data_IF_934525234689
#
_entry.id   IF_934525234689
#
_cell.length_a   1.000
_cell.length_b   1.000
_cell.length_c   1.000
_cell.angle_alpha   90.00
_cell.angle_beta   90.00
_cell.angle_gamma   90.00
#
_symmetry.space_group_name_H-M   'P 1'
#
loop_
_entity.id
_entity.type
_entity.pdbx_description
1 polymer ?
#
# COMPACT_ATOMS: atom_id res chain seq x y z
N UNK A 1 15.20 19.95 -4.51
CA UNK A 1 14.48 19.13 -3.45
C UNK A 1 13.66 18.21 -4.32
N UNK A 2 12.87 17.08 -3.93
CA UNK A 2 12.08 16.23 -4.42
C UNK A 2 10.77 17.01 -4.09
N UNK A 3 9.93 16.48 -5.17
CA UNK A 3 8.81 17.10 -4.96
C UNK A 3 7.73 15.72 -4.59
N UNK A 4 7.43 16.43 -3.69
CA UNK A 4 5.66 15.25 -2.77
C UNK A 4 5.01 15.45 -3.28
N UNK A 5 4.49 14.38 -4.32
CA UNK A 5 2.62 14.44 -4.75
C UNK A 5 1.51 13.34 -4.60
N UNK A 6 2.27 12.46 -3.49
CA UNK A 6 2.11 11.45 -3.58
C UNK A 6 2.03 10.82 -2.06
N UNK A 7 0.51 10.73 -1.30
CA UNK A 7 0.03 10.22 -0.22
C UNK A 7 -0.36 9.01 0.11
N UNK A 8 -0.24 7.65 0.64
CA UNK A 8 -0.51 6.28 1.50
C UNK A 8 -1.19 7.20 2.84
N UNK A 9 -2.48 6.40 2.89
CA UNK A 9 -3.50 6.65 3.71
C UNK A 9 -3.80 4.87 4.21
N UNK A 10 -3.77 4.60 5.44
CA UNK A 10 -3.97 3.27 6.18
C UNK A 10 -5.09 4.05 6.17
N UNK A 11 -6.73 3.48 6.46
CA UNK A 11 -7.87 3.92 6.80
C UNK A 11 -8.54 2.97 7.90
N UNK A 12 -7.55 1.50 8.23
CA UNK A 12 -7.73 1.08 9.03
C UNK A 12 -6.31 0.15 9.82
N UNK A 13 -6.31 -0.08 10.99
CA UNK A 13 -5.33 -1.13 11.49
C UNK A 13 -5.67 -2.76 10.93
N UNK A 14 -7.12 -2.78 10.91
CA UNK A 14 -7.82 -4.38 10.87
C UNK A 14 -7.35 -5.19 9.40
N UNK A 15 -7.64 -6.24 9.40
CA UNK A 15 -6.69 -7.29 8.41
C UNK A 15 -8.00 -8.65 8.49
N UNK A 16 -8.20 -8.97 7.67
CA UNK A 16 -8.96 -9.98 7.52
C UNK A 16 -7.82 -11.25 6.86
N UNK A 17 -6.81 -11.13 6.93
CA UNK A 17 -5.74 -12.35 7.01
C UNK A 17 -4.10 -11.50 8.05
N UNK A 18 -3.60 -13.18 8.52
CA UNK A 18 -2.94 -12.87 9.10
C UNK A 18 -1.09 -13.32 8.39
N UNK A 19 -1.20 -12.52 7.45
CA UNK A 19 0.17 -12.73 6.55
C UNK A 19 1.37 -13.19 7.15
N UNK A 20 2.13 -14.27 7.45
CA UNK A 20 3.19 -14.53 8.35
C UNK A 20 4.41 -13.69 8.37
N UNK A 21 4.48 -12.41 7.26
CA UNK A 21 5.96 -11.14 7.37
C UNK A 21 5.51 -9.94 7.37
N UNK A 22 3.98 -10.23 8.08
CA UNK A 22 3.27 -8.68 8.03
C UNK A 22 2.64 -9.43 9.59
N UNK A 23 1.80 -9.78 9.91
CA UNK A 23 0.97 -9.52 11.24
C UNK A 23 0.46 -11.09 11.76
N UNK A 24 2.03 -12.08 11.67
CA UNK A 24 0.98 -13.32 12.22
C UNK A 24 0.56 -13.37 13.98
N UNK A 25 0.93 -12.62 14.53
CA UNK A 25 0.09 -12.87 15.27
C UNK A 25 -1.22 -12.27 15.94
N UNK A 26 -2.00 -11.46 14.57
CA UNK A 26 -2.98 -10.61 14.18
C UNK A 26 -2.44 -9.41 14.80
N UNK A 27 -3.46 -8.41 14.94
CA UNK A 27 -3.68 -7.04 15.43
C UNK A 27 -4.28 -7.34 17.03
N UNK A 28 -3.62 -6.13 17.98
CA UNK A 28 -4.53 -5.86 18.74
C UNK A 28 -5.35 -4.12 17.95
N UNK A 29 -6.23 -4.67 18.03
CA UNK A 29 -7.64 -3.74 17.14
C UNK A 29 -8.09 -2.46 18.12
N UNK A 30 -7.23 -1.64 17.57
CA UNK A 30 -7.22 0.27 18.07
C UNK A 30 -8.80 0.00 18.42
N UNK A 31 -9.46 0.69 19.47
CA UNK A 31 -10.39 1.66 19.55
C UNK A 31 -10.95 2.35 18.79
N UNK A 32 -12.03 2.20 18.28
CA UNK A 32 -12.94 3.25 16.86
C UNK A 32 -12.39 4.51 17.05
N UNK A 33 -12.63 5.02 18.34
CA UNK A 33 -12.10 6.65 18.53
C UNK A 33 -11.04 7.12 18.26
N UNK A 34 -9.52 5.84 18.46
CA UNK A 34 -8.32 6.03 17.66
C UNK A 34 -8.70 5.97 16.30
N UNK A 35 -8.97 5.94 15.40
CA UNK A 35 -8.97 5.98 14.17
C UNK A 35 -9.40 7.09 13.79
N UNK A 36 -8.84 7.52 12.63
CA UNK A 36 -9.69 8.76 11.69
C UNK A 36 -11.08 8.24 11.24
N UNK A 37 -11.92 9.56 11.62
CA UNK A 37 -13.36 9.32 10.61
C UNK A 37 -12.43 9.62 9.04
N UNK A 38 -14.09 9.67 8.65
CA UNK A 38 -13.90 9.81 6.70
C UNK A 38 -13.75 11.35 6.92
N UNK A 39 -14.37 11.76 7.99
CA UNK A 39 -14.46 13.71 7.88
C UNK A 39 -12.91 14.46 8.27
N UNK A 40 -11.99 13.66 8.68
CA UNK A 40 -10.79 13.77 9.46
C UNK A 40 -9.60 13.51 7.91
N UNK A 41 -10.38 12.22 7.98
CA UNK A 41 -9.12 12.21 6.38
C UNK A 41 -9.35 12.71 5.35
N UNK A 42 -10.34 13.49 4.84
CA UNK A 42 -11.07 14.33 3.74
C UNK A 42 -10.72 15.46 4.30
N UNK A 43 -10.38 16.25 5.70
CA UNK A 43 -9.85 17.50 5.96
C UNK A 43 -8.15 17.20 5.35
N UNK A 44 -7.47 16.69 5.88
CA UNK A 44 -6.06 15.50 5.59
C UNK A 44 -5.85 15.80 4.31
N UNK A 45 -6.93 15.24 3.86
CA UNK A 45 -6.77 15.23 1.85
C UNK A 45 -7.04 16.95 1.38
N UNK A 46 -7.50 17.56 2.07
CA UNK A 46 -7.87 19.07 1.61
C UNK A 46 -6.54 19.34 1.53
N UNK A 47 -5.75 19.59 2.86
CA UNK A 47 -4.93 20.00 3.27
C UNK A 47 -3.56 19.77 2.26
N UNK A 48 -3.43 18.80 2.44
CA UNK A 48 -2.73 17.63 1.41
C UNK A 48 -2.38 18.25 -0.44
N UNK A 49 -3.32 18.47 -0.36
CA UNK A 49 -4.06 18.68 -2.05
C UNK A 49 -3.10 20.04 -2.35
N UNK A 50 -3.62 21.24 -1.39
CA UNK A 50 -3.16 22.36 -0.96
C UNK A 50 -1.57 22.39 -0.91
N UNK A 51 -0.95 21.76 -0.58
CA UNK A 51 0.27 21.18 -0.48
C UNK A 51 1.24 20.75 -1.44
N UNK A 52 0.23 20.50 -2.69
CA UNK A 52 0.93 19.95 -3.63
C UNK A 52 1.19 18.71 -4.08
N UNK A 53 -0.02 17.39 -2.97
CA UNK A 53 -0.36 16.44 -2.89
C UNK A 53 -1.44 16.21 -4.11
N UNK A 54 -1.12 15.11 -5.20
CA UNK A 54 -2.00 15.15 -6.12
C UNK A 54 -2.12 13.45 -6.10
N UNK A 55 -1.77 12.73 -5.64
CA UNK A 55 -2.00 10.98 -5.48
C UNK A 55 -2.48 10.77 -4.38
N UNK A 56 -3.60 9.91 -3.80
CA UNK A 56 -3.88 9.33 -2.65
C UNK A 56 -3.63 7.78 -3.46
N UNK A 57 -3.42 7.11 -2.39
CA UNK A 57 -3.46 5.21 -2.12
C UNK A 57 -4.14 5.32 -0.99
N UNK A 58 -5.32 4.60 -1.36
CA UNK A 58 -6.05 3.89 0.28
C UNK A 58 -5.53 2.93 -0.17
N UNK A 59 -5.31 2.47 1.62
CA UNK A 59 -4.55 1.13 1.97
C UNK A 59 -4.91 0.91 3.34
N UNK A 60 -4.38 -0.42 4.29
CA UNK A 60 -4.77 -0.04 5.55
C UNK A 60 -3.84 -1.57 6.40
N UNK A 61 -4.58 -1.97 7.28
CA UNK A 61 -4.30 -3.49 7.24
C UNK A 61 -5.13 -4.40 5.88
N UNK A 62 -6.10 -4.37 5.86
CA UNK A 62 -7.18 -4.55 4.33
C UNK A 62 -8.28 -3.09 4.45
N UNK A 63 -7.79 -2.27 3.76
CA UNK A 63 -8.89 -1.25 3.57
C UNK A 63 -10.14 -1.65 3.12
N UNK A 64 -10.56 -2.83 2.86
CA UNK A 64 -12.20 -3.48 2.31
C UNK A 64 -12.73 -3.88 3.56
N UNK A 65 -12.17 -4.08 4.71
CA UNK A 65 -12.82 -4.32 6.03
C UNK A 65 -13.39 -3.36 7.12
N UNK A 66 -13.00 -1.81 6.24
CA UNK A 66 -14.02 -0.34 6.01
C UNK A 66 -14.97 -0.91 5.57
N UNK A 67 -16.32 -0.63 5.89
CA UNK A 67 -17.47 -0.26 5.38
C UNK A 67 -17.71 0.45 4.42
N UNK A 68 -17.42 1.82 5.27
CA UNK A 68 -16.99 2.63 4.29
C UNK A 68 -16.38 3.08 3.81
N UNK A 69 -15.12 2.31 3.06
CA UNK A 69 -14.02 2.59 2.02
C UNK A 69 -14.68 3.47 1.14
N UNK A 70 -15.82 2.63 -0.02
CA UNK A 70 -16.24 3.47 -1.52
C UNK A 70 -16.33 4.53 -1.16
N UNK A 71 -17.15 5.05 0.53
CA UNK A 71 -17.54 6.34 0.59
C UNK A 71 -16.08 7.62 0.67
N UNK A 72 -15.49 6.78 1.39
CA UNK A 72 -13.91 7.41 1.33
C UNK A 72 -13.46 7.73 -0.20
N UNK A 73 -13.36 6.78 -1.02
CA UNK A 73 -12.75 6.81 -2.03
C UNK A 73 -13.71 7.74 -2.84
N UNK A 74 -14.97 8.12 -2.93
CA UNK A 74 -15.95 9.29 -3.37
C UNK A 74 -15.30 11.08 -2.79
N UNK A 75 -15.25 10.61 -1.62
CA UNK A 75 -14.83 11.73 -1.41
C UNK A 75 -13.65 12.44 -1.53
N UNK A 76 -12.43 11.23 -1.25
CA UNK A 76 -10.94 11.74 -1.80
C UNK A 76 -11.08 12.29 -3.29
N UNK A 77 -11.96 11.15 -4.10
CA UNK A 77 -12.42 11.75 -5.77
C UNK A 77 -12.48 13.35 -5.85
N UNK A 78 -13.71 13.75 -4.52
CA UNK A 78 -13.94 15.36 -5.07
C UNK A 78 -13.05 16.22 -4.29
N UNK A 79 -12.03 15.79 -3.70
CA UNK A 79 -11.08 17.13 -3.28
C UNK A 79 -10.48 17.76 -4.70
N UNK A 80 -10.19 19.31 -4.16
CA UNK A 80 -9.84 19.90 -5.57
C UNK A 80 -8.51 19.67 -5.43
N UNK A 81 -7.93 19.89 -6.49
CA UNK A 81 -6.42 19.46 -6.66
C UNK A 81 -6.01 17.45 -6.90
N UNK A 82 -6.72 17.25 -6.39
CA UNK A 82 -6.57 15.20 -5.55
C UNK A 82 -7.31 15.04 -7.61
N UNK A 83 -5.47 13.99 -8.67
CA UNK A 83 -5.85 13.69 -9.54
C UNK A 83 -6.21 12.31 -9.66
N UNK A 84 -5.42 11.37 -8.39
CA UNK A 84 -5.76 10.10 -8.28
C UNK A 84 -5.78 9.57 -7.09
N UNK A 85 -6.93 8.80 -7.18
CA UNK A 85 -7.31 7.22 -6.04
C UNK A 85 -7.29 6.30 -6.33
N UNK A 86 -6.40 5.84 -5.98
CA UNK A 86 -6.29 4.04 -6.24
C UNK A 86 -5.60 3.42 -5.05
N UNK A 87 -5.94 2.30 -4.61
CA UNK A 87 -6.31 1.12 -3.84
C UNK A 87 -5.46 0.19 -3.68
N UNK A 88 -4.84 -0.25 -2.47
CA UNK A 88 -3.96 -1.51 -2.31
C UNK A 88 -4.73 -2.51 -1.40
N UNK A 89 -5.06 -3.96 -1.88
CA UNK A 89 -6.18 -4.87 -1.10
C UNK A 89 -5.53 -5.80 -1.14
N UNK A 90 -5.78 -7.01 -0.65
CA UNK A 90 -5.33 -8.69 -0.41
C UNK A 90 -6.12 -9.23 -1.39
N UNK A 91 -7.45 -8.56 -1.88
CA UNK A 91 -8.44 -9.25 -3.60
C UNK A 91 -9.87 -9.83 -2.18
N UNK A 92 -9.20 -10.35 -1.50
CA UNK A 92 -10.44 -11.26 -0.87
C UNK A 92 -11.83 -11.01 -1.10
N UNK A 93 -11.76 -9.42 -0.69
CA UNK A 93 -13.08 -8.47 -0.55
C UNK A 93 -13.75 -7.91 -1.48
N UNK A 94 -12.76 -7.94 -2.79
CA UNK A 94 -12.90 -6.84 -3.69
C UNK A 94 -14.11 -6.95 -4.67
N UNK A 95 -14.28 -8.31 -4.93
CA UNK A 95 -15.23 -8.83 -5.62
C UNK A 95 -16.92 -7.87 -5.29
N UNK A 96 -16.90 -8.12 -3.84
CA UNK A 96 -17.89 -7.16 -3.11
C UNK A 96 -18.25 -5.95 -3.29
N UNK A 97 -16.91 -5.06 -3.36
CA UNK A 97 -16.87 -4.01 -3.00
C UNK A 97 -16.50 -2.92 -4.69
N UNK A 98 -16.43 -3.84 -5.76
CA UNK A 98 -15.96 -3.62 -7.35
C UNK A 98 -16.66 -2.38 -7.80
N UNK A 99 -18.31 -2.70 -7.85
CA UNK A 99 -19.23 -1.85 -8.08
C UNK A 99 -19.07 -0.27 -7.36
N UNK A 100 -19.20 -0.43 -6.68
CA UNK A 100 -19.22 0.83 -5.39
C UNK A 100 -17.91 1.28 -5.64
N UNK A 101 -16.63 0.76 -5.82
CA UNK A 101 -15.40 1.45 -6.01
C UNK A 101 -15.31 2.25 -7.79
N UNK A 102 -15.54 1.21 -8.08
CA UNK A 102 -15.72 2.04 -9.43
C UNK A 102 -16.67 3.51 -9.69
N UNK A 103 -17.86 3.20 -9.07
CA UNK A 103 -19.16 4.19 -9.14
C UNK A 103 -18.42 5.84 -8.41
N UNK A 104 -17.12 5.07 -7.31
CA UNK A 104 -16.94 6.15 -6.57
C UNK A 104 -15.97 7.14 -6.85
N UNK A 105 -15.39 6.24 -8.46
CA UNK A 105 -14.41 6.94 -9.38
C UNK A 105 -12.77 6.45 -8.87
N UNK A 106 -12.80 5.51 -8.29
CA UNK A 106 -11.50 4.75 -8.04
C UNK A 106 -10.60 4.59 -9.37
N UNK A 107 -9.45 5.11 -9.34
CA UNK A 107 -8.20 5.20 -10.81
C UNK A 107 -7.80 3.98 -10.82
N UNK A 108 -7.23 3.12 -9.96
CA UNK A 108 -6.31 1.75 -10.04
C UNK A 108 -6.68 0.79 -8.68
N UNK A 109 -6.44 -0.28 -9.16
CA UNK A 109 -6.50 -1.41 -8.00
C UNK A 109 -5.07 -1.85 -7.87
N UNK A 110 -4.51 -2.06 -6.81
CA UNK A 110 -2.98 -3.05 -6.57
C UNK A 110 -3.52 -4.48 -5.59
N UNK A 111 -3.48 -5.50 -6.10
CA UNK A 111 -3.63 -6.29 -5.30
C UNK A 111 -2.74 -7.38 -4.83
N UNK A 112 -2.38 -7.52 -3.55
CA UNK A 112 -1.48 -8.15 -3.06
C UNK A 112 -1.32 -9.51 -3.10
N UNK A 113 -0.67 -10.45 -3.82
CA UNK A 113 -0.38 -11.77 -3.65
C UNK A 113 0.63 -12.59 -4.17
N UNK A 114 1.40 -13.11 -3.16
CA UNK A 114 2.73 -13.73 -3.24
C UNK A 114 3.04 -14.66 -3.95
N UNK A 115 1.79 -15.98 -3.90
CA UNK A 115 2.10 -17.05 -4.73
C UNK A 115 0.70 -17.68 -5.57
N UNK A 116 0.80 -18.26 -6.42
CA UNK A 116 -0.55 -19.19 -6.91
C UNK A 116 -0.56 -20.59 -6.85
N UNK A 117 0.17 -21.12 -5.54
CA UNK A 117 0.07 -22.29 -4.73
C UNK A 117 -1.02 -22.40 -3.80
N UNK A 118 -1.99 -22.80 -3.94
CA UNK A 118 -3.22 -22.83 -2.89
C UNK A 118 -2.13 -23.15 -1.35
N UNK A 119 -1.54 -24.26 -1.05
CA UNK A 119 -1.36 -24.56 -0.22
C UNK A 119 -0.40 -23.95 0.84
N UNK A 120 0.43 -23.15 -0.24
CA UNK A 120 1.85 -22.23 0.21
C UNK A 120 0.89 -20.67 0.25
N UNK A 121 -0.24 -20.09 -0.06
CA UNK A 121 -1.45 -18.86 0.03
C UNK A 121 -1.94 -19.29 1.34
N UNK A 122 -2.07 -20.44 1.48
CA UNK A 122 -3.22 -20.67 2.95
C UNK A 122 -2.13 -20.32 3.63
N UNK A 123 -1.09 -21.28 4.00
CA UNK A 123 0.18 -21.17 5.10
C UNK A 123 0.63 -19.75 5.30
N UNK A 124 0.62 -18.65 4.15
CA UNK A 124 1.30 -17.57 4.25
C UNK A 124 0.19 -16.57 5.00
N UNK A 125 -1.06 -16.51 4.50
CA UNK A 125 -2.39 -15.87 4.57
C UNK A 125 -3.00 -16.50 6.12
N UNK A 126 -3.08 -17.46 5.87
CA UNK A 126 -3.35 -17.73 7.26
C UNK A 126 -4.90 -18.09 6.96
N UNK A 127 -5.62 -18.10 5.37
CA UNK A 127 -6.75 -18.21 4.98
C UNK A 127 -6.60 -18.96 4.03
N UNK A 128 -7.63 -19.98 3.24
CA UNK A 128 -7.64 -20.36 1.80
C UNK A 128 -9.05 -19.74 0.91
N UNK A 129 -8.18 -18.80 0.60
CA UNK A 129 -8.62 -17.36 -0.36
C UNK A 129 -8.48 -17.27 -1.66
N UNK A 130 -7.78 -18.05 -2.46
CA UNK A 130 -7.01 -17.95 -3.45
C UNK A 130 -7.68 -17.58 -4.48
N UNK A 131 -8.34 -19.00 -4.91
CA UNK A 131 -10.00 -18.48 -6.01
C UNK A 131 -10.45 -17.60 -5.70
N UNK A 132 -10.79 -16.48 -4.79
CA UNK A 132 -11.27 -15.05 -4.84
C UNK A 132 -10.65 -14.29 -5.45
N UNK A 133 -9.35 -14.14 -5.12
CA UNK A 133 -8.16 -12.92 -5.78
C UNK A 133 -7.87 -13.47 -7.14
N UNK A 134 -7.84 -15.16 -7.87
CA UNK A 134 -7.73 -15.22 -8.79
C UNK A 134 -8.90 -14.39 -9.85
N UNK A 135 -9.98 -14.81 -9.33
CA UNK A 135 -11.26 -14.35 -9.78
C UNK A 135 -11.33 -12.86 -10.07
N UNK A 136 -10.87 -11.79 -9.49
CA UNK A 136 -10.84 -10.81 -9.81
C UNK A 136 -9.50 -10.47 -10.95
N UNK A 137 -8.71 -11.29 -10.94
CA UNK A 137 -7.65 -11.35 -12.17
C UNK A 137 -7.79 -11.74 -12.95
N UNK A 138 -8.29 -12.89 -13.06
CA UNK A 138 -9.14 -13.24 -14.38
C UNK A 138 -9.86 -12.31 -15.37
N UNK A 139 -10.60 -11.33 -14.38
CA UNK A 139 -11.36 -10.39 -15.07
C UNK A 139 -10.80 -9.09 -15.48
N UNK A 140 -9.44 -8.99 -15.24
CA UNK A 140 -8.78 -7.65 -15.55
C UNK A 140 -9.19 -6.86 -16.93
N UNK A 141 -9.08 -7.87 -17.58
CA UNK A 141 -9.13 -7.08 -19.32
C UNK A 141 -10.34 -6.43 -19.40
N UNK A 142 -11.63 -6.89 -18.33
CA UNK A 142 -12.98 -6.12 -18.55
C UNK A 142 -13.01 -5.42 -17.63
N UNK A 143 -12.61 -5.02 -16.86
CA UNK A 143 -12.47 -3.77 -15.69
C UNK A 143 -12.02 -2.51 -16.29
N UNK A 144 -12.64 -1.17 -16.26
CA UNK A 144 -12.59 0.03 -16.77
C UNK A 144 -11.33 0.11 -16.17
N UNK A 145 -10.37 -0.33 -15.33
CA UNK A 145 -9.59 0.52 -14.50
C UNK A 145 -8.34 -0.25 -14.40
N UNK A 146 -7.02 0.18 -14.68
CA UNK A 146 -5.67 -0.75 -14.49
C UNK A 146 -6.04 -1.41 -13.34
N UNK A 147 -5.37 -3.06 -13.18
CA UNK A 147 -5.22 -3.84 -12.24
C UNK A 147 -3.64 -3.98 -12.18
N UNK A 148 -3.47 -4.49 -10.89
CA UNK A 148 -1.64 -4.72 -10.90
C UNK A 148 -1.32 -5.48 -9.03
N UNK A 149 -0.48 -6.52 -9.81
CA UNK A 149 -0.16 -7.66 -8.75
C UNK A 149 0.88 -7.21 -8.12
N UNK A 150 0.95 -7.29 -7.07
CA UNK A 150 1.80 -7.28 -6.05
C UNK A 150 2.67 -8.40 -5.68
N UNK A 151 3.74 -8.40 -5.62
CA UNK A 151 4.61 -10.00 -5.01
C UNK A 151 5.25 -9.53 -4.37
N UNK A 152 5.70 -9.96 -2.80
CA UNK A 152 6.79 -9.36 -2.21
C UNK A 152 8.35 -10.92 -2.84
N UNK A 153 8.85 -10.58 -3.03
CA UNK A 153 10.23 -11.58 -3.20
C UNK A 153 10.84 -12.22 -2.33
N UNK A 154 9.93 -13.00 -1.95
CA UNK A 154 10.14 -14.06 -0.56
C UNK A 154 10.82 -15.14 -1.17
N UNK A 155 12.45 -15.62 -0.25
CA UNK A 155 12.97 -17.15 -0.36
C UNK A 155 12.24 -17.89 0.31
N UNK A 156 10.91 -18.40 -0.43
CA UNK A 156 10.49 -19.59 0.14
C UNK A 156 11.03 -20.72 0.40
N UNK A 157 12.26 -20.96 0.08
CA UNK A 157 12.60 -22.42 -0.26
C UNK A 157 13.28 -22.27 1.26
N UNK A 158 14.25 -21.60 1.51
CA UNK A 158 14.70 -21.49 2.73
C UNK A 158 13.48 -20.74 4.23
N UNK A 159 12.61 -21.03 3.78
CA UNK A 159 11.08 -21.14 4.82
C UNK A 159 11.33 -22.21 5.37
N UNK A 160 11.98 -22.34 6.92
CA UNK A 160 11.91 -23.42 7.96
C UNK A 160 10.67 -23.64 8.75
N UNK A 161 9.57 -24.15 7.70
CA UNK A 161 8.27 -25.00 7.95
C UNK A 161 8.56 -26.27 7.63
N UNK A 162 9.44 -26.68 6.86
CA UNK A 162 9.84 -28.39 6.60
C UNK A 162 9.04 -28.60 5.63
N UNK A 163 8.59 -28.13 4.85
CA UNK A 163 8.03 -28.35 3.67
C UNK A 163 8.18 -27.99 2.44
N UNK A 164 8.64 -29.07 1.59
CA UNK A 164 9.22 -29.14 0.12
C UNK A 164 8.28 -28.03 -0.37
N UNK A 165 8.63 -27.32 -1.32
CA UNK A 165 8.13 -26.00 -2.55
C UNK A 165 8.51 -25.94 -3.86
N UNK A 166 7.44 -24.88 -4.29
CA UNK A 166 8.42 -25.01 -5.91
C UNK A 166 9.43 -23.74 -5.51
N UNK A 167 10.72 -24.26 -5.94
CA UNK A 167 11.48 -23.67 -5.71
C UNK A 167 11.44 -22.39 -7.02
N UNK A 168 10.31 -22.31 -7.90
CA UNK A 168 10.08 -21.28 -8.95
C UNK A 168 8.49 -20.47 -8.90
N UNK A 169 8.40 -20.15 -7.73
CA UNK A 169 7.08 -19.85 -7.58
C UNK A 169 6.60 -18.61 -8.03
N UNK A 170 7.67 -17.87 -8.09
CA UNK A 170 7.67 -16.25 -8.98
C UNK A 170 7.92 -16.53 -10.38
N UNK A 171 8.05 -17.51 -11.05
CA UNK A 171 7.75 -18.05 -12.45
C UNK A 171 6.36 -18.00 -12.90
N UNK A 172 5.45 -18.65 -12.02
CA UNK A 172 4.44 -18.49 -11.65
C UNK A 172 3.33 -17.25 -11.73
N UNK A 173 4.10 -16.66 -10.78
CA UNK A 173 3.70 -14.83 -10.46
C UNK A 173 3.85 -14.22 -11.91
N UNK A 174 4.78 -14.26 -13.02
CA UNK A 174 5.27 -13.84 -13.81
C UNK A 174 4.73 -13.95 -15.12
N UNK A 175 4.27 -15.39 -15.06
CA UNK A 175 2.95 -15.80 -16.22
C UNK A 175 1.99 -14.93 -16.09
N UNK A 176 1.36 -14.68 -14.99
CA UNK A 176 0.27 -13.72 -15.04
C UNK A 176 -0.16 -12.72 -15.97
N UNK A 177 1.21 -12.23 -16.00
CA UNK A 177 1.15 -10.60 -16.69
C UNK A 177 1.69 -11.41 -18.97
N UNK A 178 1.21 -12.64 -18.75
CA UNK A 178 1.49 -13.32 -20.33
C UNK A 178 -0.20 -13.58 -20.38
N UNK A 179 -0.82 -14.02 -19.70
CA UNK A 179 -2.67 -14.59 -19.62
C UNK A 179 -3.31 -13.27 -19.42
N UNK A 180 -2.66 -12.25 -18.42
CA UNK A 180 -3.46 -11.00 -17.97
C UNK A 180 -2.87 -9.71 -18.57
N UNK A 181 -3.72 -8.61 -18.89
CA UNK A 181 -3.63 -7.46 -18.81
C UNK A 181 -3.05 -6.76 -17.50
N UNK A 182 -2.15 -7.72 -16.87
CA UNK A 182 -1.90 -6.75 -15.36
C UNK A 182 -0.24 -6.89 -15.23
N UNK A 183 -0.13 -5.48 -14.54
CA UNK A 183 1.50 -5.36 -14.06
C UNK A 183 1.68 -6.00 -13.16
N UNK A 184 2.60 -7.11 -12.96
CA UNK A 184 2.95 -7.82 -11.90
C UNK A 184 4.72 -7.32 -11.40
N UNK A 185 4.47 -6.63 -10.47
CA UNK A 185 5.05 -6.66 -9.47
C UNK A 185 5.79 -7.16 -8.25
N UNK A 186 7.28 -7.00 -8.10
CA UNK A 186 7.69 -8.10 -7.49
C UNK A 186 8.76 -6.46 -6.37
N UNK A 187 8.43 -6.87 -5.62
CA UNK A 187 8.65 -6.14 -4.21
C UNK A 187 9.54 -6.79 -3.52
N UNK A 188 11.43 -5.99 -3.44
CA UNK A 188 12.38 -6.87 -2.87
C UNK A 188 11.56 -6.33 -0.87
N UNK A 189 12.01 -7.86 -0.23
CA UNK A 189 11.36 -7.57 0.97
C UNK A 189 12.21 -6.74 1.78
N UNK A 190 11.40 -6.04 2.83
CA UNK A 190 12.05 -5.36 3.47
C UNK A 190 12.78 -5.90 5.00
N UNK A 191 13.77 -5.61 5.48
CA UNK A 191 14.24 -5.64 7.08
C UNK A 191 12.91 -5.04 8.05
N UNK A 192 11.94 -5.05 8.19
CA UNK A 192 10.83 -4.13 8.86
C UNK A 192 9.74 -5.04 9.40
N UNK A 193 9.28 -5.15 10.96
CA UNK A 193 8.63 -5.74 11.66
C UNK A 193 9.24 -7.21 11.72
N UNK A 194 8.39 -8.38 11.20
CA UNK A 194 8.42 -9.69 11.11
C UNK A 194 9.03 -9.70 9.67
N UNK A 195 8.74 -9.21 9.03
CA UNK A 195 10.00 -8.93 7.57
C UNK A 195 11.23 -9.41 7.64
N UNK A 196 11.75 -9.00 9.19
CA UNK A 196 13.18 -9.52 9.55
C UNK A 196 13.73 -10.68 9.40
N UNK A 197 12.39 -11.82 9.86
CA UNK A 197 12.53 -13.12 9.73
C UNK A 197 12.77 -13.83 7.87
N UNK A 198 12.23 -13.23 7.54
CA UNK A 198 12.15 -13.74 6.09
C UNK A 198 13.34 -13.49 4.95
N UNK A 199 14.18 -13.91 4.27
CA UNK A 199 15.16 -13.98 3.28
C UNK A 199 14.20 -13.43 1.92
N UNK A 200 14.67 -12.48 1.54
CA UNK A 200 14.29 -12.16 0.21
C UNK A 200 15.23 -12.69 -0.94
N UNK A 201 14.44 -12.38 -2.23
CA UNK A 201 15.39 -13.39 -3.28
C UNK A 201 15.71 -11.54 -3.90
N UNK A 202 17.10 -11.26 -4.17
CA UNK A 202 18.23 -10.77 -4.85
C UNK A 202 17.19 -10.16 -6.02
N UNK A 203 17.01 -9.07 -6.47
CA UNK A 203 16.19 -8.19 -7.58
C UNK A 203 17.13 -8.46 -8.98
N UNK A 204 18.48 -8.22 -8.33
CA UNK A 204 19.26 -8.95 -9.74
C UNK A 204 19.33 -9.89 -10.28
N UNK A 205 19.29 -11.23 -9.09
CA UNK A 205 18.93 -12.70 -9.50
C UNK A 205 17.74 -12.47 -10.56
N UNK A 206 16.92 -12.18 -9.37
CA UNK A 206 15.12 -12.55 -10.11
C UNK A 206 15.50 -11.98 -11.60
N UNK A 207 15.83 -10.30 -11.82
CA UNK A 207 16.03 -9.98 -13.34
C UNK A 207 16.77 -10.99 -14.25
N UNK A 208 18.25 -11.32 -13.81
CA UNK A 208 18.43 -12.62 -14.71
C UNK A 208 17.57 -13.78 -15.13
N UNK A 209 16.97 -14.13 -13.88
CA UNK A 209 16.20 -15.34 -13.93
C UNK A 209 15.02 -15.07 -14.60
N UNK A 210 13.91 -13.93 -15.03
CA UNK A 210 13.65 -13.74 -15.61
C UNK A 210 13.68 -13.51 -17.54
N UNK A 211 15.37 -13.40 -17.73
CA UNK A 211 15.77 -13.12 -18.95
C UNK A 211 16.15 -14.06 -19.50
N UNK A 212 16.03 -15.14 -18.46
CA UNK A 212 16.91 -16.52 -19.39
C UNK A 212 14.64 -17.30 -19.61
N UNK A 213 14.16 -16.74 -18.66
CA UNK A 213 12.63 -17.57 -19.56
C UNK A 213 12.05 -16.18 -20.46
N UNK A 214 12.29 -15.30 -20.60
CA UNK A 214 11.79 -13.97 -21.49
C UNK A 214 13.23 -13.39 -21.96
N UNK A 215 13.78 -14.42 -23.27
CA UNK A 215 15.25 -13.69 -23.43
C UNK A 215 14.95 -12.38 -24.48
N UNK A 216 14.04 -12.20 -24.56
CA UNK A 216 13.27 -10.36 -25.48
C UNK A 216 13.02 -9.78 -24.58
N UNK A 217 13.21 -10.07 -23.47
CA UNK A 217 12.76 -9.19 -21.94
C UNK A 217 13.59 -7.57 -22.37
N UNK A 218 13.06 -6.60 -22.60
CA UNK A 218 13.71 -5.46 -22.29
C UNK A 218 12.92 -4.38 -21.13
N UNK A 219 13.68 -2.98 -21.28
CA UNK A 219 13.42 -2.03 -20.30
C UNK A 219 11.96 -1.47 -20.63
N UNK A 220 10.67 -1.29 -20.17
CA UNK A 220 9.79 -0.40 -20.50
C UNK A 220 9.93 1.35 -20.15
N UNK A 221 9.69 1.74 -21.03
CA UNK A 221 10.05 3.26 -20.64
C UNK A 221 8.24 3.49 -20.80
N UNK A 222 7.27 3.04 -20.63
CA UNK A 222 5.97 3.45 -20.84
C UNK A 222 5.51 3.97 -19.21
N UNK A 223 4.74 4.73 -19.32
CA UNK A 223 4.22 5.65 -17.12
C UNK A 223 3.48 4.45 -16.72
N UNK A 224 3.15 3.20 -15.87
CA UNK A 224 2.91 2.24 -15.42
C UNK A 224 2.13 2.92 -14.60
N UNK A 225 2.33 4.11 -14.04
CA UNK A 225 1.90 4.47 -13.01
C UNK A 225 3.44 5.39 -11.89
N UNK A 226 2.77 5.64 -10.54
CA UNK A 226 3.47 6.68 -10.14
C UNK A 226 4.37 6.67 -8.79
N UNK A 227 4.51 5.06 -8.85
CA UNK A 227 5.54 4.08 -7.66
C UNK A 227 7.34 3.73 -8.55
N UNK A 228 7.50 3.92 -7.81
CA UNK A 228 9.29 3.30 -7.58
C UNK A 228 9.82 2.14 -9.01
N UNK A 229 8.58 1.59 -9.48
CA UNK A 229 8.96 0.31 -10.34
C UNK A 229 9.53 0.90 -11.17
N UNK A 230 10.29 -0.27 -11.66
CA UNK A 230 11.37 -0.15 -13.20
C UNK A 230 10.50 -1.58 -13.86
N UNK A 231 9.65 -1.12 -15.11
CA UNK A 231 9.12 -2.10 -15.76
C UNK A 231 9.85 -2.51 -17.07
N UNK A 232 9.97 -3.86 -17.06
CA UNK A 232 9.94 -4.37 -18.10
C UNK A 232 8.82 -5.11 -19.33
N UNK A 233 9.49 -5.22 -20.33
CA UNK A 233 8.20 -5.81 -21.06
C UNK A 233 8.91 -7.01 -22.01
N UNK A 234 8.30 -7.73 -22.56
CA UNK A 234 8.00 -8.65 -23.75
C UNK A 234 7.12 -9.32 -24.55
N UNK A 235 7.17 -9.47 -25.80
CA UNK A 235 6.21 -9.90 -26.88
C UNK A 235 5.38 -10.82 -26.30
N UNK A 236 5.64 -11.62 -25.35
CA UNK A 236 4.80 -12.41 -24.67
C UNK A 236 3.65 -11.96 -23.72
N UNK A 237 3.52 -10.57 -23.22
CA UNK A 237 2.97 -10.42 -21.73
C UNK A 237 1.98 -9.32 -22.77
N UNK A 238 0.65 -9.56 -22.06
CA UNK A 238 -0.19 -8.85 -22.45
C UNK A 238 -0.21 -7.47 -21.23
N UNK A 239 0.51 -7.57 -20.21
CA UNK A 239 0.76 -6.41 -19.39
C UNK A 239 2.42 -6.40 -19.39
N UNK A 240 2.85 -6.18 -18.12
CA UNK A 240 4.17 -5.75 -17.76
C UNK A 240 4.54 -6.81 -16.21
N UNK A 241 6.12 -6.82 -16.05
CA UNK A 241 6.85 -7.47 -15.03
C UNK A 241 7.53 -5.81 -14.12
N UNK A 242 7.37 -5.30 -13.08
CA UNK A 242 8.17 -4.52 -12.72
C UNK A 242 8.85 -4.78 -11.37
N UNK A 243 9.66 -4.24 -10.92
CA UNK A 243 10.64 -4.62 -10.33
C UNK A 243 10.72 -3.51 -8.69
N UNK A 244 10.40 -3.25 -7.73
CA UNK A 244 10.69 -2.84 -6.72
C UNK A 244 11.77 -2.82 -6.05
N UNK A 245 12.93 -2.38 -6.12
CA UNK A 245 13.89 -3.14 -5.41
C UNK A 245 14.92 -2.04 -4.41
N UNK A 246 14.09 -1.82 -2.99
CA UNK A 246 14.05 -1.07 -1.68
C UNK A 246 15.50 -1.07 -1.57
N UNK A 247 16.00 -2.51 -1.26
CA UNK A 247 17.19 -2.82 -0.77
C UNK A 247 18.38 -2.24 -1.56
N UNK A 248 18.28 -2.62 -2.59
CA UNK A 248 19.74 -3.02 -3.69
C UNK A 248 19.70 -1.30 -4.43
N UNK A 249 17.93 -1.50 -4.91
CA UNK A 249 18.07 -0.42 -6.32
C UNK A 249 17.76 1.37 -5.61
N UNK A 250 17.60 1.46 -4.35
CA UNK A 250 17.98 3.09 -3.66
C UNK A 250 17.21 4.05 -4.32
N UNK A 251 15.79 4.20 -4.58
CA UNK A 251 15.10 4.70 -5.20
C UNK A 251 14.70 6.00 -4.04
N UNK A 252 15.74 6.24 -3.14
CA UNK A 252 15.38 7.14 -1.89
C UNK A 252 14.99 8.90 -2.27
N UNK A 253 16.42 9.02 -3.60
CA UNK A 253 16.34 10.15 -4.19
C UNK A 253 15.22 11.06 -4.86
N UNK A 254 14.45 9.88 -5.28
CA UNK A 254 13.10 10.24 -6.46
C UNK A 254 11.78 9.70 -5.67
N UNK A 255 12.09 9.28 -4.19
CA UNK A 255 11.11 8.74 -3.55
C UNK A 255 9.85 10.03 -3.58
N UNK A 256 9.06 10.66 -3.44
CA UNK A 256 7.96 11.51 -3.67
C UNK A 256 6.88 11.52 -2.56
N UNK A 257 7.18 9.86 -1.89
CA UNK A 257 5.72 9.79 -1.17
C UNK A 257 6.00 10.07 0.44
N UNK A 258 4.65 10.63 1.07
CA UNK A 258 4.42 10.32 2.50
C UNK A 258 3.32 9.20 2.72
N UNK A 259 2.99 9.24 4.17
CA UNK A 259 2.20 7.93 4.40
C UNK A 259 1.67 8.72 5.75
N UNK A 260 0.35 8.43 5.74
CA UNK A 260 -0.68 8.44 6.96
C UNK A 260 -0.84 7.09 7.74
N UNK A 261 -1.00 6.71 9.12
CA UNK A 261 -1.67 5.82 9.45
C UNK A 261 -2.92 5.98 9.73
N UNK A 262 -3.77 4.96 10.45
CA UNK A 262 -5.46 5.28 10.61
C UNK A 262 -5.47 5.76 11.87
N UNK A 263 -4.59 6.33 12.87
CA UNK A 263 -4.42 6.71 13.86
C UNK A 263 -3.89 8.54 13.65
N UNK A 264 -3.43 8.28 12.39
CA UNK A 264 -3.35 9.94 11.97
C UNK A 264 -1.98 10.41 12.29
N UNK A 265 -1.41 9.66 12.33
CA UNK A 265 0.42 9.91 12.18
C UNK A 265 0.60 9.98 11.18
N UNK A 266 1.43 11.27 10.57
CA UNK A 266 2.11 11.61 9.32
C UNK A 266 3.51 10.86 9.25
N UNK A 267 4.02 10.33 8.44
CA UNK A 267 5.39 9.70 8.69
C UNK A 267 5.78 10.05 6.76
N UNK A 268 7.13 10.47 7.15
CA UNK A 268 7.58 10.75 5.74
C UNK A 268 8.19 9.58 5.35
N UNK A 269 8.70 8.92 5.98
CA UNK A 269 9.61 7.27 5.49
C UNK A 269 8.82 5.85 5.91
N UNK A 270 8.95 5.26 5.45
CA UNK A 270 8.96 4.01 5.59
C UNK A 270 9.53 3.36 7.03
N UNK A 271 11.00 3.91 6.89
CA UNK A 271 11.85 3.24 7.59
C UNK A 271 12.27 4.26 8.82
N UNK A 272 11.56 5.14 9.10
CA UNK A 272 11.78 6.09 10.46
C UNK A 272 10.67 6.03 11.15
N UNK A 273 10.75 6.47 12.11
CA UNK A 273 9.97 6.82 13.01
C UNK A 273 9.28 7.92 13.58
N UNK A 274 10.25 8.91 12.97
CA UNK A 274 10.18 10.11 12.49
C UNK A 274 8.64 11.10 11.94
N UNK A 275 7.40 11.78 12.84
CA UNK A 275 6.41 12.09 12.39
C UNK A 275 6.04 13.12 12.93
N UNK A 276 4.49 12.78 12.61
CA UNK A 276 3.66 14.26 13.14
C UNK A 276 2.37 13.41 13.65
N UNK A 277 1.49 13.82 14.71
CA UNK A 277 0.13 13.29 14.95
C UNK A 277 -0.85 14.45 14.57
N UNK A 278 -1.39 14.17 13.50
CA UNK A 278 -2.66 15.03 13.04
C UNK A 278 -3.84 15.19 13.79
N UNK A 279 -3.81 13.81 14.61
CA UNK A 279 -5.56 13.92 14.72
C UNK A 279 -5.11 14.52 15.96
N UNK A 280 -4.14 14.76 16.90
CA UNK A 280 -3.98 15.71 17.56
C UNK A 280 -4.74 17.15 17.43
N UNK A 281 -3.89 17.94 16.35
CA UNK A 281 -4.49 18.99 15.51
C UNK A 281 -5.51 18.95 15.11
N UNK A 282 -6.76 17.51 14.68
CA UNK A 282 -7.53 17.73 14.02
C UNK A 282 -8.66 18.11 15.79
N UNK A 283 -8.46 17.25 16.73
CA UNK A 283 -8.99 17.13 17.82
C UNK A 283 -8.50 17.87 19.06
N UNK A 284 -8.00 18.72 18.92
CA UNK A 284 -7.65 19.51 20.15
C UNK A 284 -8.53 20.60 20.97
N UNK A 285 -10.11 20.47 20.13
CA UNK A 285 -10.91 20.68 21.15
C UNK A 285 -11.90 19.78 21.34
N UNK A 286 -11.56 18.59 21.22
CA UNK A 286 -12.08 17.28 21.39
C UNK A 286 -11.61 16.87 22.73
N UNK A 287 -12.69 16.44 24.13
CA UNK A 287 -12.44 15.80 24.96
C UNK A 287 -12.51 15.02 24.61
N UNK A 288 -11.45 13.48 25.78
CA UNK A 288 -11.09 11.97 25.24
C UNK A 288 -12.23 11.59 26.23
N UNK A 289 -12.98 10.33 25.22
CA UNK A 289 -14.10 10.06 25.54
C UNK A 289 -13.76 9.10 27.00
N UNK A 290 -14.39 8.98 28.27
CA UNK A 290 -14.56 8.35 29.36
C UNK A 290 -14.70 6.58 28.76
N UNK A 291 -15.85 6.79 28.06
CA UNK A 291 -16.26 5.28 27.59
C UNK A 291 -16.33 5.55 26.50
N UNK A 292 -15.40 4.52 25.43
CA UNK A 292 -15.72 3.78 24.72
C UNK A 292 -17.31 3.85 23.51
N UNK A 293 -18.17 3.21 23.93
CA UNK A 293 -19.49 3.56 23.96
C UNK A 293 -20.15 5.06 23.48
N UNK A 294 -20.00 5.81 24.05
CA UNK A 294 -19.97 7.41 24.00
C UNK A 294 -19.20 8.15 23.54
N UNK A 295 -18.27 7.49 22.74
CA UNK A 295 -17.50 8.29 21.59
C UNK A 295 -18.73 8.49 20.48
N UNK A 296 -19.37 9.49 20.30
CA UNK A 296 -19.90 10.39 18.89
C UNK A 296 -19.05 11.23 17.89
N UNK A 297 -18.40 10.67 17.05
CA UNK A 297 -18.01 11.48 16.45
C UNK A 297 -18.49 12.63 15.87
N UNK A 298 -17.39 14.19 16.43
CA UNK A 298 -17.75 15.68 15.96
C UNK A 298 -19.01 15.28 14.80
N UNK A 299 -20.11 15.48 14.91
CA UNK A 299 -20.92 15.42 13.64
C UNK A 299 -20.49 17.20 13.55
N UNK A 300 -20.35 17.44 12.55
CA UNK A 300 -20.13 18.54 11.52
C UNK A 300 -18.69 19.18 11.32
N UNK A 301 -17.75 18.53 11.61
CA UNK A 301 -16.42 19.02 11.04
C UNK A 301 -16.25 19.78 9.92
N UNK A 302 -16.25 20.67 10.03
CA UNK A 302 -16.11 21.65 8.99
C UNK A 302 -14.30 21.67 7.77
N UNK A 303 -14.47 20.44 7.00
CA UNK A 303 -13.09 20.26 6.44
C UNK A 303 -12.12 21.36 5.78
N UNK A 304 -13.03 22.56 5.53
CA UNK A 304 -12.48 23.70 4.73
C UNK A 304 -12.15 24.64 5.89
N UNK A 305 -12.64 24.89 6.88
CA UNK A 305 -12.59 26.02 8.08
C UNK A 305 -10.93 26.00 7.64
N UNK A 306 -11.12 27.22 7.69
CA UNK A 306 -9.58 28.18 7.50
C UNK A 306 -8.68 28.00 8.95
N UNK A 307 -9.14 28.06 9.76
CA UNK A 307 -8.42 28.12 10.72
C UNK A 307 -7.92 26.59 10.95
N UNK A 308 -8.71 25.34 11.42
CA UNK A 308 -8.08 23.80 10.99
C UNK A 308 -6.91 23.75 10.07
N UNK A 309 -7.36 24.18 8.74
CA UNK A 309 -6.46 24.51 7.23
C UNK A 309 -5.14 24.76 7.88
N UNK A 310 -5.04 25.83 8.21
CA UNK A 310 -4.28 26.51 8.93
C UNK A 310 -3.35 26.05 9.17
N UNK A 311 -3.57 25.12 10.53
CA UNK A 311 -3.05 24.45 11.46
C UNK A 311 -2.54 23.42 10.67
N UNK A 312 -3.27 22.66 10.24
CA UNK A 312 -3.17 21.14 9.46
C UNK A 312 -1.74 21.59 8.55
N UNK A 313 -1.59 23.15 7.71
CA UNK A 313 -0.77 23.28 6.85
C UNK A 313 0.49 23.15 6.86
N UNK A 314 0.41 24.07 8.65
CA UNK A 314 1.72 24.37 9.27
C UNK A 314 2.19 22.87 9.61
N UNK A 315 1.82 22.00 10.58
CA UNK A 315 2.62 21.16 10.81
C UNK A 315 2.88 19.85 9.45
N UNK A 316 1.84 20.06 8.94
CA UNK A 316 2.52 18.81 7.33
C UNK A 316 3.40 19.54 6.82
N UNK A 317 3.47 21.11 6.35
CA UNK A 317 4.62 21.19 6.06
C UNK A 317 6.37 20.90 6.45
N UNK A 318 5.79 21.68 7.52
CA UNK A 318 7.20 21.13 8.65
C UNK A 318 7.75 19.67 8.78
N UNK A 319 6.85 18.77 8.48
CA UNK A 319 6.94 17.09 8.18
C UNK A 319 7.41 16.92 7.47
N UNK A 320 6.81 17.30 6.48
CA UNK A 320 7.22 17.17 4.91
C UNK A 320 8.34 17.59 4.21
N UNK A 321 9.05 18.38 4.94
CA UNK A 321 10.05 19.36 4.48
C UNK A 321 11.45 18.04 5.00
N UNK A 322 11.50 17.61 6.63
CA UNK A 322 12.20 16.80 6.83
C UNK A 322 12.31 15.52 6.37
N UNK A 323 11.80 15.01 5.00
CA UNK A 323 11.93 13.49 4.11
C UNK A 323 13.23 13.37 4.24
N UNK A 324 13.67 12.10 4.31
CA UNK A 324 14.86 11.67 4.75
C UNK A 324 15.57 11.72 3.37
N UNK A 325 16.82 11.44 3.19
CA UNK A 325 17.32 11.42 1.77
C UNK A 325 17.46 9.89 1.21
N UNK A 326 17.89 9.10 1.94
CA UNK A 326 17.80 7.52 2.16
C UNK A 326 17.24 6.96 3.35
N UNK A 327 17.09 5.50 3.08
CA UNK A 327 16.80 4.38 3.97
C UNK A 327 17.63 3.95 5.05
N UNK A 328 16.77 3.84 6.46
CA UNK A 328 17.95 3.26 7.33
C UNK A 328 18.50 1.75 7.02
N UNK A 329 18.31 1.00 6.10
CA UNK A 329 18.54 -0.45 6.64
C UNK A 329 19.65 -1.20 6.65
N UNK A 330 20.69 -0.18 6.14
CA UNK A 330 22.19 -0.54 6.32
C UNK A 330 23.00 -0.16 7.64
N UNK A 331 21.94 0.32 8.22
CA UNK A 331 22.52 1.22 9.55
C UNK A 331 22.40 0.36 11.27
N UNK A 332 23.07 -0.45 12.00
CA UNK A 332 22.81 -1.32 12.84
C UNK A 332 22.68 -0.32 13.52
N UNK A 333 21.22 -0.28 14.41
CA UNK A 333 21.00 0.11 15.58
C UNK A 333 19.85 1.36 15.57
N UNK A 334 19.67 1.14 14.20
CA UNK A 334 18.49 2.43 13.67
C UNK A 334 17.06 1.91 13.50
N UNK A 335 17.41 0.84 13.55
CA UNK A 335 15.78 -0.18 12.58
C UNK A 335 15.00 -0.14 14.57
N UNK A 336 14.03 0.98 14.29
CA UNK A 336 12.57 1.12 15.09
C UNK A 336 12.02 -0.25 15.23
N UNK A 337 12.44 -0.68 16.51
CA UNK A 337 11.33 -1.15 17.12
C UNK A 337 9.77 -0.98 17.40
N UNK A 338 9.04 -1.64 16.33
CA UNK A 338 7.31 -1.50 16.01
C UNK A 338 6.66 -2.34 16.68
#
# INVERSE_FOLDING_TARGET
GREIDYMRISITDRCNLRCKYCMPDGIQCMPRWEILSLEELEAIAVCAADLGIRKIKVTGGEPLVRRDCPQLVRMLKNVPGIEKVTLTTNGVLLEQYLGELLNAGLDAVNISLDTLDPGLYETITGADALDKVLGIISRADRLPIPVKVNAVSIDFDNWKDGKERDKNGWRAMAALAEQYPVDVRFIEMMPIGYGKQFQGIDHRTLLLQLKEMYPDLETDHEVHGFGPAVYYKSQRFKGSIGLISAIHGKFCSSCNRVRLTAQGYLKTCLCYEDGVDLKQVLREEISRPEKESHFIWPEGLDVRDEGLQSRLRTVMEKTILKKPMAHCFETPGRITES
#
